data_IF_819741976000
#
_entry.id   IF_819741976000
#
_cell.length_a   1.000
_cell.length_b   1.000
_cell.length_c   1.000
_cell.angle_alpha   90.00
_cell.angle_beta   90.00
_cell.angle_gamma   90.00
#
_symmetry.space_group_name_H-M   'P 1'
#
loop_
_entity.id
_entity.type
_entity.pdbx_description
1 polymer ?
#
# COMPACT_ATOMS: atom_id res chain seq x y z
N UNK A 1 -9.04 -2.60 6.11
CA UNK A 1 -7.82 -2.64 5.21
C UNK A 1 -7.80 -4.36 4.82
N UNK A 2 -7.46 -4.19 3.28
CA UNK A 2 -7.75 -5.90 2.80
C UNK A 2 -5.77 -6.12 2.25
N UNK A 3 -5.80 -7.62 2.62
CA UNK A 3 -4.64 -8.24 2.73
C UNK A 3 -4.51 -7.95 0.95
N UNK A 4 -2.96 -7.97 0.87
CA UNK A 4 -3.02 -8.06 -0.63
C UNK A 4 -1.79 -9.24 -1.22
N UNK A 5 -1.89 -10.09 -1.73
CA UNK A 5 -1.60 -11.50 -1.93
C UNK A 5 -0.40 -11.38 -3.08
N UNK A 6 0.59 -11.03 -2.77
CA UNK A 6 1.82 -11.86 -3.85
C UNK A 6 2.09 -12.31 -4.48
N UNK A 7 0.74 -13.17 -5.30
CA UNK A 7 0.90 -14.51 -6.12
C UNK A 7 1.87 -14.27 -7.23
N UNK A 8 1.64 -13.34 -8.00
CA UNK A 8 2.50 -13.34 -9.13
C UNK A 8 4.12 -12.59 -8.96
N UNK A 9 4.55 -13.15 -9.88
CA UNK A 9 5.95 -12.07 -10.03
C UNK A 9 6.01 -10.93 -10.74
N UNK A 10 7.17 -9.77 -10.40
CA UNK A 10 6.60 -8.98 -11.22
C UNK A 10 6.39 -9.43 -12.71
N UNK A 11 6.40 -8.08 -13.11
CA UNK A 11 5.94 -8.22 -14.69
C UNK A 11 7.36 -8.00 -15.33
N UNK A 12 7.26 -9.22 -16.38
CA UNK A 12 8.46 -8.98 -17.21
C UNK A 12 9.42 -8.13 -17.45
N UNK A 13 8.55 -7.00 -18.58
CA UNK A 13 8.71 -5.32 -18.55
C UNK A 13 9.26 -4.66 -17.41
N UNK A 14 9.02 -5.07 -16.16
CA UNK A 14 9.33 -4.24 -15.13
C UNK A 14 10.91 -5.27 -14.96
N UNK A 15 10.51 -6.10 -14.70
CA UNK A 15 12.04 -6.89 -14.59
C UNK A 15 13.26 -6.35 -15.70
N UNK A 16 12.70 -6.56 -17.27
CA UNK A 16 13.54 -5.68 -18.53
C UNK A 16 14.23 -4.45 -18.21
N UNK A 17 13.25 -3.81 -17.81
CA UNK A 17 13.11 -2.51 -17.51
C UNK A 17 14.36 -2.03 -16.59
N UNK A 18 14.37 -2.59 -15.53
CA UNK A 18 15.75 -2.65 -14.26
C UNK A 18 16.82 -3.04 -15.09
N UNK A 19 16.74 -3.75 -15.48
CA UNK A 19 18.50 -4.14 -16.50
C UNK A 19 18.66 -3.53 -17.30
N UNK A 20 17.78 -2.68 -18.29
CA UNK A 20 18.36 -1.58 -19.07
C UNK A 20 18.24 -0.08 -18.62
N UNK A 21 17.76 0.19 -17.34
CA UNK A 21 17.73 1.36 -17.06
C UNK A 21 18.86 1.82 -15.79
N UNK A 22 19.62 2.51 -15.38
CA UNK A 22 19.69 2.88 -14.09
C UNK A 22 18.87 3.89 -13.41
N UNK A 23 18.17 2.68 -12.32
CA UNK A 23 17.10 3.69 -11.57
C UNK A 23 18.20 4.28 -10.29
N UNK A 24 17.72 5.97 -10.32
CA UNK A 24 18.57 6.50 -9.61
C UNK A 24 17.52 6.35 -8.52
N UNK A 25 16.02 7.08 -8.89
CA UNK A 25 15.06 7.88 -7.73
C UNK A 25 13.36 7.25 -8.83
N UNK A 26 12.65 7.27 -8.34
CA UNK A 26 11.31 7.29 -8.77
C UNK A 26 10.99 8.17 -9.98
N UNK A 27 11.78 9.24 -10.63
CA UNK A 27 11.16 9.50 -11.83
C UNK A 27 12.65 9.12 -12.39
N UNK A 28 13.14 8.36 -12.51
CA UNK A 28 14.09 7.12 -13.47
C UNK A 28 13.00 5.74 -14.24
N UNK A 29 11.27 5.85 -13.69
CA UNK A 29 10.73 5.02 -14.57
C UNK A 29 9.51 6.03 -15.45
N UNK A 30 9.92 5.63 -16.64
CA UNK A 30 9.17 6.46 -17.36
C UNK A 30 7.41 6.24 -17.05
N UNK A 31 6.80 7.17 -18.06
CA UNK A 31 5.03 6.58 -17.47
C UNK A 31 4.37 5.52 -18.19
N UNK A 32 5.04 5.26 -19.00
CA UNK A 32 4.36 3.96 -19.77
C UNK A 32 4.97 2.74 -18.57
N UNK A 33 5.96 2.60 -17.83
CA UNK A 33 6.56 1.57 -16.92
C UNK A 33 5.38 1.55 -15.98
N UNK A 34 5.22 2.88 -15.28
CA UNK A 34 4.53 3.20 -14.20
C UNK A 34 2.83 2.72 -14.87
N UNK A 35 2.72 2.77 -15.26
CA UNK A 35 1.25 2.12 -16.21
C UNK A 35 1.22 0.92 -15.73
N UNK A 36 1.96 0.14 -16.50
CA UNK A 36 2.14 -1.16 -16.70
C UNK A 36 2.36 -2.23 -15.42
N UNK A 37 2.70 -1.55 -14.42
CA UNK A 37 3.33 -1.90 -12.73
C UNK A 37 1.90 -1.82 -12.43
N UNK A 38 1.36 -0.53 -12.38
CA UNK A 38 -0.35 -0.45 -11.74
C UNK A 38 -1.45 -1.32 -12.09
N UNK A 39 -1.18 -0.93 -13.37
CA UNK A 39 -2.12 -2.45 -14.02
C UNK A 39 -2.03 -3.89 -13.30
N UNK A 40 -0.82 -4.33 -13.01
CA UNK A 40 -0.57 -5.66 -12.48
C UNK A 40 -0.84 -5.35 -10.84
N UNK A 41 -0.30 -4.15 -10.88
CA UNK A 41 -0.54 -4.49 -8.77
C UNK A 41 -2.51 -4.52 -8.45
N UNK A 42 -3.42 -3.63 -9.55
CA UNK A 42 -4.40 -3.71 -9.54
C UNK A 42 -5.20 -5.02 -9.80
N UNK A 43 -4.75 -6.08 -10.54
CA UNK A 43 -5.11 -7.35 -10.55
C UNK A 43 -4.93 -8.00 -9.46
N UNK A 44 -3.83 -7.67 -8.79
CA UNK A 44 -3.58 -8.78 -7.48
C UNK A 44 -4.16 -8.29 -6.63
N UNK A 45 -4.82 -7.25 -6.52
CA UNK A 45 -5.40 -6.92 -5.54
C UNK A 45 -6.75 -6.83 -5.49
N UNK A 46 -7.72 -7.70 -4.43
CA UNK A 46 -8.75 -7.75 -4.51
C UNK A 46 -9.62 -6.93 -5.01
N UNK A 47 -10.68 -7.64 -6.00
CA UNK A 47 -11.80 -6.34 -5.73
C UNK A 47 -11.53 -5.42 -6.65
N UNK A 48 -10.09 -4.95 -7.36
CA UNK A 48 -9.77 -3.90 -7.98
C UNK A 48 -9.60 -2.71 -6.36
N UNK A 49 -9.45 -2.90 -5.21
CA UNK A 49 -10.11 -2.38 -3.66
C UNK A 49 -8.47 -1.67 -3.46
N UNK A 50 -8.40 -0.20 -2.70
CA UNK A 50 -7.12 0.28 -2.45
C UNK A 50 -7.18 -0.57 -1.08
N UNK A 51 -5.67 -1.64 -1.23
CA UNK A 51 -5.45 -2.15 0.44
C UNK A 51 -5.43 -1.17 1.79
N UNK A 52 -5.76 0.15 1.77
CA UNK A 52 -6.20 0.96 2.95
C UNK A 52 -7.31 0.76 3.46
N UNK A 53 -8.11 1.46 2.55
CA UNK A 53 -9.39 1.76 2.79
C UNK A 53 -10.52 1.34 2.20
N UNK A 54 -10.18 -0.21 1.03
CA UNK A 54 -11.69 -0.88 0.66
C UNK A 54 -12.18 -0.22 -0.30
N UNK A 55 -12.07 1.26 -0.70
CA UNK A 55 -12.79 1.87 -1.85
C UNK A 55 -12.36 0.65 -3.09
N UNK A 56 -13.22 0.81 -3.97
CA UNK A 56 -12.69 0.44 -5.13
C UNK A 56 -11.78 1.62 -6.20
N UNK A 57 -11.01 0.88 -7.02
CA UNK A 57 -9.68 1.90 -7.35
C UNK A 57 -9.52 1.50 -8.81
N UNK A 58 -9.47 2.02 -9.65
CA UNK A 58 -9.03 1.68 -11.08
C UNK A 58 -7.69 2.71 -11.94
N UNK A 59 -7.15 2.16 -13.12
CA UNK A 59 -6.05 2.80 -13.88
C UNK A 59 -6.24 4.08 -13.56
N UNK A 60 -7.11 4.90 -13.54
CA UNK A 60 -7.14 6.43 -13.92
C UNK A 60 -7.16 7.66 -12.47
N UNK A 61 -7.78 6.58 -11.51
CA UNK A 61 -7.85 7.06 -10.12
C UNK A 61 -7.16 6.44 -8.85
N UNK A 62 -6.07 5.78 -9.35
CA UNK A 62 -4.64 5.26 -8.40
C UNK A 62 -3.43 5.47 -8.35
N UNK A 63 -2.57 5.46 -7.87
CA UNK A 63 -1.28 5.56 -7.82
C UNK A 63 -0.63 4.17 -7.38
N UNK A 64 0.76 4.04 -7.59
CA UNK A 64 1.51 3.19 -6.67
C UNK A 64 2.31 3.74 -5.62
N UNK A 65 1.85 3.26 -4.59
CA UNK A 65 2.48 3.56 -3.41
C UNK A 65 3.53 2.53 -2.59
N UNK A 66 4.16 3.47 -2.25
CA UNK A 66 6.17 2.45 -1.62
C UNK A 66 5.45 2.44 0.14
N UNK A 67 5.03 0.89 0.07
CA UNK A 67 4.83 0.60 1.85
C UNK A 67 5.73 1.22 2.80
N UNK A 68 7.24 0.91 2.43
CA UNK A 68 7.90 1.57 3.06
C UNK A 68 8.45 2.58 2.02
N UNK A 69 8.33 3.86 2.40
CA UNK A 69 8.96 4.62 1.74
C UNK A 69 10.61 4.89 1.38
N UNK A 70 10.44 4.88 -0.12
CA UNK A 70 11.41 5.29 -1.35
C UNK A 70 12.97 6.47 -0.13
N UNK A 71 12.10 7.59 0.31
CA UNK A 71 13.25 8.49 1.17
C UNK A 71 13.65 7.69 2.33
N UNK A 72 13.19 6.75 3.00
CA UNK A 72 13.49 5.98 3.71
C UNK A 72 14.41 4.30 3.43
N UNK A 73 13.51 4.17 3.04
CA UNK A 73 14.46 2.96 2.19
C UNK A 73 14.68 2.82 0.85
N UNK A 74 15.69 3.32 0.19
CA UNK A 74 16.18 3.63 -0.83
C UNK A 74 16.62 2.05 -1.59
N UNK A 75 16.69 1.49 -0.94
CA UNK A 75 17.31 -0.54 -1.52
C UNK A 75 15.99 -0.83 -1.80
N UNK A 76 15.01 -0.32 -1.10
CA UNK A 76 13.40 -0.96 -1.66
C UNK A 76 12.85 -0.02 -2.84
N UNK A 77 13.32 1.10 -3.44
CA UNK A 77 13.23 1.99 -4.67
C UNK A 77 12.11 1.37 -5.66
N UNK A 78 12.61 -0.12 -5.89
CA UNK A 78 12.25 -0.67 -7.46
C UNK A 78 12.34 -1.95 -6.91
N UNK A 79 11.57 -2.44 -5.33
CA UNK A 79 11.42 -3.83 -5.04
C UNK A 79 9.80 -3.61 -5.31
N UNK A 80 9.40 -4.54 -6.23
CA UNK A 80 7.90 -5.47 -6.50
C UNK A 80 7.12 -5.59 -5.09
N UNK A 81 7.50 -6.01 -4.11
CA UNK A 81 6.75 -6.43 -2.85
C UNK A 81 6.63 -5.62 -1.90
N UNK A 82 7.58 -4.49 -2.51
CA UNK A 82 7.13 -2.85 -1.71
C UNK A 82 5.82 -1.72 -2.18
N UNK A 83 5.48 -2.39 -3.22
CA UNK A 83 4.32 -1.71 -4.32
C UNK A 83 2.64 -2.44 -4.17
N UNK A 84 2.12 -1.28 -3.88
CA UNK A 84 0.49 -1.75 -4.25
C UNK A 84 -0.51 -0.21 -4.99
N UNK A 85 -1.08 -0.79 -5.49
CA UNK A 85 -2.20 0.16 -6.05
C UNK A 85 -2.73 0.24 -5.15
N UNK A 86 -2.94 2.36 -4.65
CA UNK A 86 -3.64 2.67 -3.83
C UNK A 86 -4.26 3.91 -4.45
N UNK A 87 -5.63 4.42 -3.55
CA UNK A 87 -6.42 5.48 -4.22
C UNK A 87 -5.83 7.13 -3.81
N UNK A 88 -6.29 8.30 -4.84
CA UNK A 88 -5.73 9.27 -4.93
C UNK A 88 -6.44 10.23 -3.93
N UNK A 89 -7.33 9.75 -3.01
CA UNK A 89 -8.07 10.16 -2.11
C UNK A 89 -7.04 11.13 -1.33
N UNK A 90 -7.65 12.57 -1.07
CA UNK A 90 -7.13 13.60 0.12
C UNK A 90 -7.08 13.22 1.39
N UNK A 91 -5.94 13.57 1.94
CA UNK A 91 -6.16 13.22 3.69
C UNK A 91 -6.24 11.98 4.04
N UNK A 92 -6.31 10.76 3.26
CA UNK A 92 -6.57 9.62 3.66
C UNK A 92 -5.00 8.47 2.95
N UNK A 93 -5.16 7.42 3.36
CA UNK A 93 -4.37 6.46 2.55
C UNK A 93 -3.54 7.14 2.32
N UNK A 94 -2.64 6.81 1.30
CA UNK A 94 -1.20 7.47 0.55
C UNK A 94 -0.72 8.70 1.13
N UNK A 95 -2.22 9.52 0.72
CA UNK A 95 -1.73 11.25 0.87
C UNK A 95 -1.37 11.57 2.79
N UNK A 96 -2.16 10.83 3.40
CA UNK A 96 -1.92 11.40 4.76
C UNK A 96 -0.87 10.25 5.34
N UNK A 97 -0.36 9.16 4.88
CA UNK A 97 0.99 8.52 4.95
C UNK A 97 2.35 9.36 4.38
N UNK A 98 1.87 9.79 3.28
CA UNK A 98 3.56 10.29 2.73
C UNK A 98 4.55 9.37 2.82
N UNK A 99 5.51 10.06 3.69
CA UNK A 99 6.89 9.29 3.68
C UNK A 99 6.70 8.91 5.76
N UNK A 100 6.17 9.02 6.36
CA UNK A 100 5.86 8.75 7.45
C UNK A 100 5.65 7.03 7.41
N UNK A 101 6.41 6.65 8.19
CA UNK A 101 6.53 5.34 8.94
C UNK A 101 7.28 4.47 9.87
N UNK A 102 6.83 3.77 10.58
CA UNK A 102 6.99 3.04 11.37
C UNK A 102 6.83 1.42 11.25
N UNK A 103 8.03 1.05 12.38
CA UNK A 103 8.16 -1.02 12.43
C UNK A 103 6.25 -1.24 12.65
N UNK A 104 6.08 -0.61 13.41
CA UNK A 104 4.35 -0.27 13.77
C UNK A 104 3.39 -0.97 12.41
N UNK A 105 3.48 -0.15 11.55
CA UNK A 105 2.91 -0.23 10.29
C UNK A 105 2.34 -1.25 9.83
N UNK A 106 1.15 -1.61 9.78
CA UNK A 106 0.85 -2.69 9.03
C UNK A 106 0.84 -2.84 7.69
N UNK A 107 1.91 -3.39 7.60
CA UNK A 107 1.93 -4.03 5.99
C UNK A 107 1.17 -5.43 5.26
N UNK A 108 0.11 -4.93 4.60
CA UNK A 108 -0.55 -5.58 3.99
C UNK A 108 -0.23 -6.69 2.80
N UNK A 109 1.24 -7.01 2.71
CA UNK A 109 1.58 -7.86 1.77
C UNK A 109 2.27 -9.10 2.71
N UNK A 110 2.93 -8.49 3.75
CA UNK A 110 3.48 -9.65 4.90
C UNK A 110 2.49 -9.91 5.79
N UNK A 111 1.73 -8.65 6.45
CA UNK A 111 0.55 -9.20 7.75
C UNK A 111 -0.65 -9.16 6.94
N UNK A 112 -1.35 -9.97 7.52
CA UNK A 112 -3.07 -9.92 7.60
C UNK A 112 -3.53 -8.84 8.30
N UNK A 113 -4.14 -7.70 7.94
CA UNK A 113 -5.10 -6.49 8.93
C UNK A 113 -6.56 -7.06 9.26
N UNK A 114 -7.14 -7.73 8.85
CA UNK A 114 -7.85 -8.93 9.52
C UNK A 114 -7.87 -9.17 11.12
N UNK A 115 -6.58 -9.82 10.95
CA UNK A 115 -5.86 -10.13 12.54
C UNK A 115 -5.48 -8.90 13.58
N UNK A 116 -6.31 -6.78 13.16
CA UNK A 116 -5.65 -6.29 13.80
C UNK A 116 -7.04 -5.38 13.58
N UNK A 117 -7.58 -5.27 12.91
CA UNK A 117 -8.90 -4.52 13.15
C UNK A 117 -10.53 -5.14 12.86
N UNK A 118 -11.75 -4.48 13.15
CA UNK A 118 -13.07 -4.56 12.88
C UNK A 118 -13.41 -3.41 13.06
N UNK A 119 -14.65 -3.99 12.50
CA UNK A 119 -15.92 -2.57 12.10
C UNK A 119 -16.28 -2.40 13.31
N UNK A 120 -16.54 -1.42 14.01
CA UNK A 120 -17.38 -0.73 14.69
C UNK A 120 -18.95 -0.97 14.56
N UNK A 121 -19.68 -1.38 14.24
CA UNK A 121 -21.35 -1.83 13.69
C UNK A 121 -22.22 -0.79 13.86
N UNK A 122 -22.12 0.41 14.98
CA UNK A 122 -22.54 1.55 15.27
C UNK A 122 -22.11 2.59 14.47
N UNK A 123 -20.76 2.59 14.06
CA UNK A 123 -20.17 4.10 13.62
C UNK A 123 -19.68 3.64 12.16
N UNK A 124 -19.78 2.40 11.79
CA UNK A 124 -18.67 2.33 10.98
C UNK A 124 -17.18 2.13 10.55
N UNK A 125 -16.55 2.35 11.91
CA UNK A 125 -15.08 2.90 11.95
C UNK A 125 -15.22 1.97 12.62
N UNK A 126 -12.97 1.66 11.47
CA UNK A 126 -12.29 0.78 11.82
C UNK A 126 -11.63 0.92 13.37
N UNK A 127 -11.38 -0.45 14.13
CA UNK A 127 -10.75 0.05 15.48
C UNK A 127 -9.99 -1.28 15.75
N UNK A 128 -9.15 -1.08 16.58
CA UNK A 128 -8.36 -2.28 16.95
C UNK A 128 -9.15 -3.98 17.53
N UNK A 129 -8.68 -4.70 17.44
CA UNK A 129 -9.52 -5.80 17.82
C UNK A 129 -9.07 -6.32 19.41
N UNK A 130 -7.77 -5.98 19.21
CA UNK A 130 -7.10 -6.00 20.79
C UNK A 130 -7.12 -4.62 21.84
N UNK A 131 -7.55 -4.87 22.96
CA UNK A 131 -7.47 -3.38 23.79
C UNK A 131 -5.81 -3.04 23.99
N UNK A 132 -4.86 -3.43 24.12
CA UNK A 132 -3.98 -3.65 24.71
C UNK A 132 -2.94 -4.93 23.65
N UNK A 133 -1.48 -4.37 24.08
CA UNK A 133 -0.37 -4.89 23.64
C UNK A 133 0.14 -4.47 21.92
N UNK A 134 1.22 -5.24 21.39
CA UNK A 134 1.64 -5.24 19.78
C UNK A 134 0.71 -4.57 19.13
N UNK A 135 -0.34 -5.76 18.87
CA UNK A 135 -1.37 -5.75 17.73
C UNK A 135 -2.42 -4.46 18.04
N UNK A 136 -2.92 -4.32 19.46
CA UNK A 136 -3.07 -3.09 19.62
C UNK A 136 -2.64 -2.03 18.80
N UNK A 137 -0.98 -1.58 19.19
CA UNK A 137 -0.31 -0.49 19.04
C UNK A 137 -0.26 -0.43 17.38
N UNK A 138 -0.17 -1.18 17.14
CA UNK A 138 0.11 -1.13 15.44
C UNK A 138 -1.21 -1.24 14.57
N UNK A 139 -2.03 -1.63 15.53
CA UNK A 139 -3.81 -0.94 14.36
C UNK A 139 -3.72 0.52 14.90
N UNK A 140 -4.06 0.95 15.59
CA UNK A 140 -3.87 2.37 16.20
C UNK A 140 -2.81 3.01 15.11
N UNK A 141 -1.91 3.02 15.71
CA UNK A 141 -0.37 3.61 14.39
C UNK A 141 -1.43 3.29 13.04
N UNK A 142 -1.49 2.41 12.90
CA UNK A 142 -2.28 2.80 11.40
C UNK A 142 -3.22 2.86 10.80
N UNK A 143 -3.88 3.20 11.94
CA UNK A 143 -5.46 3.88 11.64
C UNK A 143 -5.53 5.47 11.64
N UNK A 144 -4.58 5.59 12.20
CA UNK A 144 -4.14 7.02 12.78
C UNK A 144 -2.90 7.65 11.85
N UNK A 145 -2.40 6.76 11.70
CA UNK A 145 -1.32 7.24 10.03
C UNK A 145 -2.12 7.08 8.67
N UNK A 146 -3.17 6.47 8.59
CA UNK A 146 -3.71 6.15 7.08
C UNK A 146 -5.01 7.10 7.21
N UNK A 147 -5.49 7.31 8.51
CA UNK A 147 -6.42 8.31 8.61
C UNK A 147 -7.73 7.81 7.98
N UNK A 148 -8.26 6.79 8.92
CA UNK A 148 -9.10 5.62 8.20
C UNK A 148 -10.33 5.98 8.64
N UNK A 149 -10.88 7.24 9.38
CA UNK A 149 -12.24 6.55 9.97
C UNK A 149 -12.33 8.62 10.01
N UNK A 150 -12.31 8.80 9.00
CA UNK A 150 -12.12 10.29 8.32
C UNK A 150 -12.98 10.43 7.07
#
# INVERSE_FOLDING_TARGET
MLKVNKKKSEPEEFTKYKSKHKIINWDSFTPEIKQVLKQYLLEEQENNCCPYCEIEIHLEDSHIEHIKPKDKFPKLLADYNNFIACCLEKKICGDSKASKWSELFINPVIEDPEDYFEYDIKTGKIIPIFKEGNRHEKAKYTIDLLNLND
#
